data_IF_573369163449
#
_entry.id   IF_573369163449
#
_cell.length_a   1.000
_cell.length_b   1.000
_cell.length_c   1.000
_cell.angle_alpha   90.00
_cell.angle_beta   90.00
_cell.angle_gamma   90.00
#
_symmetry.space_group_name_H-M   'P 1'
#
loop_
_entity.id
_entity.type
_entity.pdbx_description
1 polymer ?
#
# COMPACT_ATOMS: atom_id res chain seq x y z
N UNK A 1 24.74 -2.81 -14.56
CA UNK A 1 24.35 -2.53 -13.03
C UNK A 1 24.79 -2.82 -12.16
N UNK A 2 25.25 -4.63 -12.16
CA UNK A 2 25.97 -5.27 -11.16
C UNK A 2 27.53 -4.46 -11.39
N UNK A 3 28.24 -4.34 -12.42
CA UNK A 3 29.79 -3.90 -13.00
C UNK A 3 29.83 -2.37 -12.39
N UNK A 4 28.73 -1.54 -12.30
CA UNK A 4 28.94 0.07 -12.30
C UNK A 4 28.42 0.34 -10.94
N UNK A 5 28.12 -0.31 -10.02
CA UNK A 5 27.57 -0.15 -8.77
C UNK A 5 29.03 -0.70 -7.44
N UNK A 6 29.59 0.48 -6.33
CA UNK A 6 30.21 -0.32 -5.38
C UNK A 6 29.34 -0.39 -3.91
N UNK A 7 29.49 -1.46 -2.84
CA UNK A 7 29.25 -1.66 -2.04
C UNK A 7 30.30 -1.59 -1.21
N UNK A 8 29.23 -1.10 0.22
CA UNK A 8 29.80 -0.66 1.27
C UNK A 8 29.30 -1.27 2.34
N UNK A 9 29.68 -2.07 3.70
CA UNK A 9 29.41 -2.93 4.78
C UNK A 9 29.18 -1.29 5.98
N UNK A 10 28.34 -1.09 6.16
CA UNK A 10 28.88 0.28 7.48
C UNK A 10 28.42 -0.17 8.76
N UNK A 11 29.43 -0.41 9.36
CA UNK A 11 29.48 -0.74 10.96
C UNK A 11 28.31 0.21 11.47
N UNK A 12 27.64 -0.14 12.48
CA UNK A 12 26.78 0.84 13.10
C UNK A 12 25.41 0.83 12.43
N UNK A 13 23.77 0.46 13.07
CA UNK A 13 22.83 1.23 12.59
C UNK A 13 22.94 2.59 12.99
N UNK A 14 21.54 3.44 12.14
CA UNK A 14 21.16 4.24 12.73
C UNK A 14 20.01 4.12 13.81
N UNK A 15 19.59 4.74 14.95
CA UNK A 15 18.87 4.15 15.88
C UNK A 15 18.79 4.02 17.11
N UNK A 16 18.24 3.89 18.04
CA UNK A 16 18.37 3.19 19.44
C UNK A 16 18.14 1.75 19.31
N UNK A 17 19.70 0.89 18.80
CA UNK A 17 19.58 0.19 18.27
C UNK A 17 20.71 -0.80 19.93
N UNK A 18 19.89 -1.94 20.43
CA UNK A 18 20.58 -2.76 21.12
C UNK A 18 21.80 -3.54 20.61
N UNK A 19 22.25 -3.90 21.66
CA UNK A 19 23.70 -5.40 20.80
C UNK A 19 23.74 -5.15 19.86
N UNK A 20 22.57 -6.32 19.01
CA UNK A 20 22.86 -6.45 18.03
C UNK A 20 23.30 -5.61 16.82
N UNK A 21 22.79 -4.27 16.34
CA UNK A 21 22.50 -3.40 15.44
C UNK A 21 24.25 -2.78 15.36
N UNK A 22 24.67 -2.74 17.11
CA UNK A 22 26.39 -1.92 17.12
C UNK A 22 26.86 -2.90 16.49
N UNK A 23 27.06 -3.97 17.08
CA UNK A 23 28.10 -5.40 16.61
C UNK A 23 27.97 -5.89 15.03
N UNK A 24 26.64 -5.64 14.54
CA UNK A 24 27.16 -6.64 13.26
C UNK A 24 26.73 -5.39 11.72
N UNK A 25 27.22 -5.54 11.07
CA UNK A 25 28.20 -5.18 9.64
C UNK A 25 26.68 -5.41 9.16
N UNK A 26 24.82 -5.34 9.08
CA UNK A 26 23.59 -5.38 8.66
C UNK A 26 23.29 -4.69 7.20
N UNK A 27 24.04 -2.94 7.69
CA UNK A 27 24.06 -1.85 6.93
C UNK A 27 24.19 -1.67 5.84
N UNK A 28 23.73 -1.84 4.54
CA UNK A 28 24.46 -1.55 3.19
C UNK A 28 24.43 -0.46 2.38
N UNK A 29 25.31 0.33 2.11
CA UNK A 29 25.31 1.29 1.19
C UNK A 29 25.84 0.99 -0.33
N UNK A 30 25.14 1.03 -1.16
CA UNK A 30 25.42 0.86 -2.82
C UNK A 30 25.46 2.60 -3.20
N UNK A 31 26.49 2.82 -4.35
CA UNK A 31 26.95 3.61 -5.23
C UNK A 31 26.94 2.89 -6.27
N UNK A 32 26.24 4.06 -7.38
CA UNK A 32 26.27 3.81 -8.42
C UNK A 32 27.57 4.96 -9.14
N UNK A 33 28.27 4.52 -9.54
CA UNK A 33 29.65 5.52 -10.48
C UNK A 33 29.12 6.19 -10.95
N UNK A 34 28.40 5.64 -12.51
CA UNK A 34 28.36 7.09 -13.33
C UNK A 34 27.34 8.06 -13.05
N UNK A 35 26.36 8.13 -12.23
CA UNK A 35 24.77 9.14 -11.83
C UNK A 35 25.73 9.19 -10.18
N UNK A 36 26.93 8.84 -9.69
CA UNK A 36 26.94 9.22 -7.98
C UNK A 36 26.16 8.82 -7.51
N UNK A 37 25.02 8.57 -7.58
CA UNK A 37 23.57 8.40 -6.54
C UNK A 37 24.19 7.50 -5.47
N UNK A 38 24.25 7.52 -4.28
CA UNK A 38 24.38 6.92 -3.22
C UNK A 38 23.06 6.27 -2.21
N UNK A 39 22.90 5.28 -2.42
CA UNK A 39 21.58 4.76 -1.57
C UNK A 39 22.12 3.82 -0.09
N UNK A 40 21.63 3.92 0.80
CA UNK A 40 21.53 3.07 1.78
C UNK A 40 20.16 2.29 2.06
N UNK A 41 20.65 1.40 2.81
CA UNK A 41 19.06 0.30 3.51
C UNK A 41 19.88 -0.35 4.78
N UNK A 42 18.65 -0.04 5.74
CA UNK A 42 18.85 -0.97 7.05
C UNK A 42 17.83 -1.27 7.21
N UNK A 43 16.91 -2.18 6.71
CA UNK A 43 15.33 -2.20 7.14
C UNK A 43 15.53 -3.34 7.56
N UNK A 44 16.24 -4.69 7.93
CA UNK A 44 16.24 -5.94 8.30
C UNK A 44 17.93 -5.82 9.36
N UNK A 45 17.92 -7.31 10.19
CA UNK A 45 19.18 -7.22 10.49
C UNK A 45 20.37 -8.34 9.69
N UNK A 46 19.83 -8.89 8.08
CA UNK A 46 20.10 -9.45 7.37
C UNK A 46 20.55 -8.75 6.49
N UNK A 47 22.18 -8.91 6.59
CA UNK A 47 22.67 -8.17 5.29
C UNK A 47 22.21 -8.44 3.67
N UNK A 48 22.04 -9.53 3.27
CA UNK A 48 21.72 -9.78 2.02
C UNK A 48 19.94 -9.54 2.14
N UNK A 49 19.61 -9.66 2.78
CA UNK A 49 17.91 -8.57 2.32
C UNK A 49 17.65 -7.31 2.09
N UNK A 50 18.94 -6.40 3.32
CA UNK A 50 19.45 -5.13 3.07
C UNK A 50 20.31 -4.71 2.01
N UNK A 51 21.06 -5.62 1.06
CA UNK A 51 21.47 -5.74 0.10
C UNK A 51 20.79 -5.83 -1.11
N UNK A 52 19.54 -6.89 -0.87
CA UNK A 52 18.81 -6.68 -2.40
C UNK A 52 17.36 -5.78 -2.13
N UNK A 53 17.53 -5.11 -0.95
CA UNK A 53 16.42 -3.55 -0.78
C UNK A 53 17.09 -2.75 -1.09
N UNK A 54 18.52 -2.48 -0.90
CA UNK A 54 19.75 -1.13 -1.99
C UNK A 54 19.45 -1.35 -3.15
N UNK A 55 19.47 -2.74 -3.84
CA UNK A 55 19.55 -2.49 -5.12
C UNK A 55 18.04 -2.27 -5.91
N UNK A 56 17.44 -2.61 -5.17
CA UNK A 56 15.56 -2.20 -5.50
C UNK A 56 15.63 -1.05 -5.80
N UNK A 57 15.91 -0.25 -4.51
CA UNK A 57 15.98 1.04 -4.48
C UNK A 57 16.97 2.02 -5.54
N UNK A 58 17.75 1.64 -5.51
CA UNK A 58 18.96 1.82 -6.66
C UNK A 58 18.40 2.00 -7.76
N UNK A 59 18.01 0.79 -8.21
CA UNK A 59 16.71 0.93 -9.41
C UNK A 59 15.90 1.45 -9.55
N UNK A 60 15.08 1.46 -8.83
CA UNK A 60 14.00 3.00 -8.97
C UNK A 60 15.11 4.14 -9.15
N UNK A 61 15.65 4.64 -8.57
CA UNK A 61 16.30 6.14 -8.78
C UNK A 61 16.77 6.33 -10.05
N UNK A 62 17.28 5.23 -10.50
CA UNK A 62 18.02 5.35 -11.98
C UNK A 62 16.73 5.28 -13.08
N UNK A 63 15.62 4.63 -12.44
CA UNK A 63 14.64 5.09 -13.46
C UNK A 63 13.57 6.74 -13.70
N UNK A 64 13.86 7.01 -12.27
CA UNK A 64 13.25 8.31 -11.81
C UNK A 64 13.98 9.18 -12.72
N UNK A 65 15.60 9.00 -12.85
CA UNK A 65 16.62 9.78 -13.25
C UNK A 65 16.38 10.04 -14.83
N UNK A 66 16.43 8.55 -15.35
CA UNK A 66 15.92 8.52 -17.04
C UNK A 66 14.55 9.17 -17.16
N UNK A 67 13.88 9.55 -16.39
CA UNK A 67 12.48 10.35 -16.64
C UNK A 67 12.84 11.61 -16.64
N UNK A 68 12.97 11.98 -18.06
CA UNK A 68 13.25 13.52 -18.45
C UNK A 68 13.64 15.14 -17.69
N UNK A 69 12.95 14.87 -16.61
CA UNK A 69 12.85 16.30 -15.46
C UNK A 69 13.00 15.57 -14.14
N UNK A 70 12.94 14.45 -14.05
CA UNK A 70 13.08 13.77 -11.97
C UNK A 70 11.72 14.16 -11.57
N UNK A 71 11.03 14.86 -12.35
CA UNK A 71 9.55 15.42 -11.72
C UNK A 71 8.51 14.16 -12.83
N UNK A 72 8.65 12.84 -13.68
CA UNK A 72 7.89 12.41 -14.53
C UNK A 72 7.85 10.81 -13.30
N UNK A 73 6.48 10.45 -13.32
CA UNK A 73 6.14 9.49 -12.45
C UNK A 73 6.73 8.17 -13.20
N UNK A 74 7.67 7.33 -12.57
CA UNK A 74 7.82 5.65 -12.78
C UNK A 74 6.91 4.92 -13.12
N UNK A 75 6.94 4.03 -14.13
CA UNK A 75 6.20 3.26 -14.45
C UNK A 75 5.32 2.92 -12.99
N UNK A 76 6.34 2.37 -12.29
CA UNK A 76 6.05 1.64 -11.08
C UNK A 76 4.65 3.12 -9.95
N UNK A 77 5.27 4.21 -9.90
CA UNK A 77 4.29 4.80 -9.70
C UNK A 77 3.29 5.17 -10.10
N UNK A 78 2.95 4.92 -11.78
CA UNK A 78 2.00 5.00 -12.32
C UNK A 78 0.94 3.77 -12.08
N UNK A 79 1.82 2.75 -11.75
CA UNK A 79 0.60 1.46 -11.54
C UNK A 79 0.28 1.43 -9.85
N UNK A 80 0.82 1.64 -9.17
CA UNK A 80 0.41 1.95 -8.01
C UNK A 80 -0.38 3.12 -7.63
N UNK A 81 -0.61 4.16 -8.79
CA UNK A 81 -1.54 5.56 -8.86
C UNK A 81 -3.21 4.58 -9.00
N UNK A 82 -3.11 3.47 -10.23
CA UNK A 82 -3.87 3.24 -11.16
C UNK A 82 -4.43 1.58 -9.60
N UNK A 83 -3.40 1.30 -9.21
CA UNK A 83 -4.30 0.21 -8.32
C UNK A 83 -4.71 0.89 -6.98
N UNK A 84 -4.23 2.19 -6.33
CA UNK A 84 -5.10 2.68 -5.27
C UNK A 84 -6.11 3.29 -6.43
N UNK A 85 -6.52 3.81 -7.11
CA UNK A 85 -7.60 4.01 -7.50
C UNK A 85 -8.63 2.81 -7.97
N UNK A 86 -8.27 1.29 -8.01
CA UNK A 86 -9.38 0.64 -8.12
C UNK A 86 -9.90 -0.04 -7.02
N UNK A 87 -8.72 0.10 -5.82
CA UNK A 87 -8.81 -0.14 -4.81
C UNK A 87 -10.01 0.47 -4.03
N UNK A 88 -9.95 2.55 -4.28
CA UNK A 88 -10.62 2.80 -3.99
C UNK A 88 -12.34 3.09 -4.24
N UNK A 89 -12.29 2.66 -5.86
CA UNK A 89 -13.41 2.10 -6.39
C UNK A 89 -14.03 1.13 -6.31
N UNK A 90 -13.18 -0.42 -5.65
CA UNK A 90 -14.18 -1.02 -4.92
C UNK A 90 -14.40 -1.17 -3.05
N UNK A 91 -13.58 -0.31 -2.99
CA UNK A 91 -14.19 0.09 -1.29
C UNK A 91 -14.97 1.09 -1.60
N UNK A 92 -15.64 1.47 -2.45
CA UNK A 92 -16.98 2.62 -1.98
C UNK A 92 -17.94 2.19 -2.65
N UNK A 93 -17.60 0.80 -4.17
CA UNK A 93 -19.09 -0.09 -4.23
C UNK A 93 -19.47 -0.95 -3.77
N UNK A 94 -18.77 -1.42 -2.52
CA UNK A 94 -18.43 -2.39 -1.14
C UNK A 94 -19.59 -1.60 -0.39
N UNK A 95 -19.51 -0.17 0.09
CA UNK A 95 -20.04 0.69 0.99
C UNK A 95 -21.19 0.92 0.56
N UNK A 96 -21.63 1.29 -0.12
CA UNK A 96 -22.84 1.53 -1.22
C UNK A 96 -24.03 0.50 -1.24
N UNK A 97 -23.31 -0.76 -2.25
CA UNK A 97 -24.11 -1.60 -1.75
C UNK A 97 -24.70 -2.38 0.01
N UNK A 98 -23.90 -2.29 0.42
CA UNK A 98 -24.16 -2.32 2.14
C UNK A 98 -25.50 -1.39 2.62
N UNK A 99 -25.06 -0.67 2.56
CA UNK A 99 -26.14 0.81 2.80
C UNK A 99 -27.35 0.63 1.34
N UNK A 100 -27.72 -0.13 0.49
CA UNK A 100 -28.81 -0.04 -0.24
C UNK A 100 -29.06 -1.45 0.12
N UNK A 101 -28.46 -2.17 0.54
CA UNK A 101 -29.33 -3.65 0.82
C UNK A 101 -29.78 -3.55 2.03
N UNK A 102 -29.14 -2.73 3.07
CA UNK A 102 -29.90 -2.24 4.79
C UNK A 102 -30.81 -1.14 4.87
N UNK A 103 -30.97 -0.46 3.20
CA UNK A 103 -32.25 0.58 3.00
C UNK A 103 -33.41 -0.61 2.63
N UNK A 104 -33.11 -1.36 1.48
CA UNK A 104 -34.25 -2.83 0.62
C UNK A 104 -34.57 -3.52 2.12
N UNK A 105 -34.12 -3.50 2.66
CA UNK A 105 -34.54 -4.60 4.29
C UNK A 105 -35.00 -3.49 4.94
N UNK A 106 -34.85 -2.28 5.50
CA UNK A 106 -36.14 -1.87 6.19
C UNK A 106 -37.52 -1.26 5.18
N UNK A 107 -37.14 -1.33 4.25
CA UNK A 107 -38.14 -0.68 3.33
C UNK A 107 -39.50 -2.07 2.86
N UNK A 108 -38.64 -3.40 3.23
CA UNK A 108 -39.26 -4.49 3.13
C UNK A 108 -39.99 -4.75 4.35
N UNK A 109 -39.24 -4.29 5.72
CA UNK A 109 -39.79 -4.56 6.63
C UNK A 109 -41.15 -3.48 6.99
N UNK A 110 -40.72 -2.78 6.32
CA UNK A 110 -42.14 -1.52 6.75
C UNK A 110 -43.29 -1.81 5.98
N UNK A 111 -43.22 -2.44 4.80
CA UNK A 111 -43.79 -2.92 3.69
C UNK A 111 -45.05 -4.12 4.71
N UNK A 112 -44.04 -5.24 5.13
CA UNK A 112 -44.40 -6.15 5.77
C UNK A 112 -45.26 -5.57 6.93
N UNK A 113 -44.84 -5.15 7.99
CA UNK A 113 -45.60 -3.50 8.96
C UNK A 113 -46.89 -3.77 8.29
N UNK A 114 -46.90 -2.86 7.08
CA UNK A 114 -47.83 -1.89 6.87
C UNK A 114 -49.41 -3.09 6.22
N UNK A 115 -48.74 -3.97 5.60
CA UNK A 115 -49.75 -5.63 5.28
C UNK A 115 -50.31 -6.07 6.47
N UNK A 116 -49.30 -6.16 7.61
CA UNK A 116 -50.05 -6.76 8.96
C UNK A 116 -50.90 -5.51 9.19
N UNK A 117 -50.66 -4.87 9.72
CA UNK A 117 -51.64 -3.46 9.82
C UNK A 117 -53.04 -3.57 9.56
N UNK A 118 -52.40 -3.47 7.94
CA UNK A 118 -54.28 -3.66 6.91
C UNK A 118 -54.54 -4.68 7.20
N UNK A 119 -54.38 -6.12 7.19
CA UNK A 119 -55.15 -7.54 7.20
C UNK A 119 -55.79 -7.26 9.31
N UNK A 120 -54.94 -6.63 9.81
CA UNK A 120 -55.51 -6.55 11.28
C UNK A 120 -56.88 -5.49 11.02
N UNK A 121 -56.77 -4.32 10.31
CA UNK A 121 -58.34 -3.57 10.55
C UNK A 121 -58.74 -4.65 9.39
N UNK A 122 -58.26 -5.14 8.64
CA UNK A 122 -59.61 -5.71 7.97
C UNK A 122 -60.39 -6.61 8.42
N UNK A 123 -59.35 -7.34 9.96
CA UNK A 123 -60.36 -8.43 10.12
C UNK A 123 -60.96 -7.74 11.62
N UNK A 124 -60.55 -6.45 12.02
CA UNK A 124 -61.46 -5.48 13.05
C UNK A 124 -62.44 -5.03 12.05
N UNK A 125 -62.85 -4.67 11.38
CA UNK A 125 -64.11 -4.09 10.26
C UNK A 125 -64.83 -5.26 9.66
N UNK A 126 -64.54 -6.58 10.34
CA UNK A 126 -65.49 -7.62 9.79
C UNK A 126 -66.85 -7.57 10.38
N UNK A 127 -68.01 -7.29 10.35
CA UNK A 127 -69.10 -7.41 10.67
C UNK A 127 -69.67 -8.59 11.66
#
# INVERSE_FOLDING_TARGET
>A
METECTEVFIHGGSGAGGQKINKTNSKVQLKHLPTGIVVTSQVTRSREQNRKDARERMAYELARLQTADGAGETPRDVALRQLKQQNKRAKLKKSARKYEQHREEKLAKEEERLQADAELLKKMMAP
#
